data_IF_548183859076
#
_entry.id   IF_548183859076
#
_cell.length_a   1.000
_cell.length_b   1.000
_cell.length_c   1.000
_cell.angle_alpha   90.00
_cell.angle_beta   90.00
_cell.angle_gamma   90.00
#
_symmetry.space_group_name_H-M   'P 1'
#
loop_
_entity.id
_entity.type
_entity.pdbx_description
1 polymer ?
#
# COMPACT_ATOMS: atom_id res chain seq x y z
N UNK A 1 -37.58 -3.60 -55.41
CA UNK A 1 -37.72 -4.48 -54.53
C UNK A 1 -36.64 -4.78 -53.85
N UNK A 2 -36.69 -4.82 -52.71
CA UNK A 2 -36.20 -5.44 -51.42
C UNK A 2 -34.29 -5.06 -50.97
N UNK A 3 -33.89 -3.92 -50.64
CA UNK A 3 -33.52 -4.69 -48.94
C UNK A 3 -32.26 -5.40 -48.79
N UNK A 4 -31.22 -4.84 -48.35
CA UNK A 4 -30.41 -5.69 -47.13
C UNK A 4 -29.46 -5.08 -46.79
N UNK A 5 -29.60 -4.04 -45.98
CA UNK A 5 -29.38 -3.45 -44.80
C UNK A 5 -27.50 -4.38 -44.03
N UNK A 6 -26.54 -4.26 -44.29
CA UNK A 6 -25.36 -4.62 -43.46
C UNK A 6 -25.06 -3.85 -42.17
N UNK A 7 -25.38 -3.93 -41.12
CA UNK A 7 -24.84 -2.65 -40.05
C UNK A 7 -23.53 -3.69 -39.06
N UNK A 8 -22.56 -3.58 -39.76
CA UNK A 8 -21.50 -3.64 -39.06
C UNK A 8 -21.52 -2.71 -37.42
N UNK A 9 -21.99 -3.91 -36.11
CA UNK A 9 -21.40 -3.27 -34.87
C UNK A 9 -20.46 -3.97 -34.40
N UNK A 10 -19.22 -3.07 -34.71
CA UNK A 10 -17.94 -3.36 -34.12
C UNK A 10 -18.17 -3.37 -32.72
N UNK A 11 -18.13 -3.88 -32.19
CA UNK A 11 -18.47 -3.93 -30.78
C UNK A 11 -16.89 -3.83 -29.68
N UNK A 12 -16.92 -2.56 -29.60
CA UNK A 12 -15.85 -2.09 -28.64
C UNK A 12 -15.87 -2.72 -27.33
N UNK A 13 -15.05 -3.69 -26.89
CA UNK A 13 -14.76 -4.12 -25.42
C UNK A 13 -14.09 -2.69 -24.91
N UNK A 14 -14.44 -1.94 -24.22
CA UNK A 14 -14.37 -1.13 -23.08
C UNK A 14 -13.70 -1.61 -21.93
N UNK A 15 -12.20 -2.37 -21.69
CA UNK A 15 -12.30 -2.67 -20.58
C UNK A 15 -12.45 -1.29 -19.67
N UNK A 16 -12.75 -1.43 -18.35
CA UNK A 16 -13.04 -1.30 -17.43
C UNK A 16 -11.68 -1.02 -16.42
N UNK A 17 -10.99 -0.16 -16.74
CA UNK A 17 -9.85 -0.08 -15.49
C UNK A 17 -10.58 -0.13 -14.08
N UNK A 18 -10.67 -0.62 -13.44
CA UNK A 18 -10.98 -0.41 -11.88
C UNK A 18 -9.25 0.57 -11.54
N UNK A 19 -9.66 1.62 -10.75
CA UNK A 19 -8.68 2.32 -10.08
C UNK A 19 -7.75 1.40 -8.82
N UNK A 20 -6.86 1.39 -9.00
CA UNK A 20 -6.36 0.73 -7.67
C UNK A 20 -5.21 1.39 -6.94
N UNK A 21 -5.29 1.09 -5.85
CA UNK A 21 -4.83 2.00 -4.48
C UNK A 21 -3.26 2.52 -5.42
N UNK A 22 -3.01 3.89 -5.15
CA UNK A 22 -1.84 4.40 -5.64
C UNK A 22 -0.71 3.92 -5.18
N UNK A 23 0.44 3.06 -5.58
CA UNK A 23 1.93 2.80 -5.02
C UNK A 23 2.38 4.33 -5.35
N UNK A 24 3.21 4.37 -3.79
CA UNK A 24 4.33 4.95 -4.15
C UNK A 24 5.28 4.29 -3.38
N UNK A 25 6.96 5.01 -4.01
CA UNK A 25 8.25 4.50 -4.44
C UNK A 25 9.11 5.85 -4.35
N UNK A 26 10.30 5.60 -3.17
CA UNK A 26 10.87 6.14 -2.61
C UNK A 26 12.40 5.64 -2.03
N UNK A 27 13.41 6.28 -2.52
CA UNK A 27 14.75 5.49 -2.61
C UNK A 27 15.38 6.28 -1.47
N UNK A 28 16.05 5.63 -0.35
CA UNK A 28 17.03 5.97 0.43
C UNK A 28 18.28 5.93 0.46
N UNK A 29 19.19 6.25 -0.28
CA UNK A 29 20.68 5.49 0.01
C UNK A 29 20.82 4.69 -0.95
N UNK A 30 20.88 2.82 -0.56
CA UNK A 30 20.62 1.45 -1.17
C UNK A 30 19.41 1.01 -1.46
N UNK A 31 18.65 1.49 -0.50
CA UNK A 31 17.04 1.25 -0.18
C UNK A 31 15.87 1.54 -1.49
N UNK A 32 15.15 0.84 -1.66
CA UNK A 32 13.79 1.38 -2.07
C UNK A 32 12.92 1.19 -1.59
N UNK A 33 11.53 2.31 -1.21
CA UNK A 33 10.54 1.87 -0.41
C UNK A 33 10.26 1.61 -1.18
N UNK A 34 8.91 1.08 -0.96
CA UNK A 34 7.49 0.62 -1.72
C UNK A 34 6.27 1.41 -0.58
N UNK A 35 5.41 2.04 -0.51
CA UNK A 35 4.30 2.10 0.55
C UNK A 35 3.29 2.80 -0.19
N UNK A 36 2.41 2.80 0.35
CA UNK A 36 0.43 2.88 0.04
C UNK A 36 -0.28 3.12 1.32
N UNK A 37 -1.37 3.35 1.51
CA UNK A 37 -2.08 3.61 2.50
C UNK A 37 -3.89 3.45 1.40
N UNK A 38 -4.46 2.74 2.31
CA UNK A 38 -5.79 2.28 1.34
C UNK A 38 -6.90 1.82 2.50
N UNK A 39 -8.46 1.80 2.39
CA UNK A 39 -9.19 1.34 3.45
C UNK A 39 -9.16 -0.47 2.97
N UNK A 40 -9.00 -1.26 4.58
CA UNK A 40 -8.96 -2.49 4.21
C UNK A 40 -10.05 -3.44 3.86
N UNK A 41 -11.58 -2.62 3.16
CA UNK A 41 -12.39 -3.44 2.35
C UNK A 41 -11.74 -3.51 1.18
N UNK A 42 -10.89 -2.69 0.64
CA UNK A 42 -9.96 -3.06 -0.77
C UNK A 42 -9.70 -4.46 -1.26
N UNK A 43 -8.98 -4.47 0.31
CA UNK A 43 -8.50 -6.03 0.15
C UNK A 43 -9.74 -7.18 -0.30
N UNK A 44 -9.33 -8.37 -0.89
CA UNK A 44 -9.95 -9.43 -1.69
C UNK A 44 -10.43 -10.02 0.07
N UNK A 45 -11.39 -11.14 -0.03
CA UNK A 45 -11.81 -11.45 0.99
C UNK A 45 -10.52 -12.51 1.27
N UNK A 46 -10.03 -13.47 0.58
CA UNK A 46 -8.97 -13.81 0.55
C UNK A 46 -7.45 -13.38 1.11
N UNK A 47 -7.26 -12.60 0.78
CA UNK A 47 -5.64 -11.37 1.14
C UNK A 47 -6.50 -11.21 2.62
N UNK A 48 -7.27 -10.55 2.97
CA UNK A 48 -8.00 -9.73 4.42
C UNK A 48 -7.49 -11.37 5.26
N UNK A 49 -8.18 -12.38 4.80
CA UNK A 49 -8.67 -13.75 5.54
C UNK A 49 -6.40 -14.38 5.63
N UNK A 50 -6.01 -14.39 4.76
CA UNK A 50 -4.69 -14.57 4.87
C UNK A 50 -3.90 -14.21 6.06
N UNK A 51 -4.02 -12.89 5.51
CA UNK A 51 -3.20 -11.70 6.72
C UNK A 51 -3.89 -11.39 8.12
N UNK A 52 -5.27 -12.34 8.29
CA UNK A 52 -5.93 -12.04 9.72
C UNK A 52 -6.38 -10.17 9.41
N UNK A 53 -6.61 -9.84 8.41
CA UNK A 53 -7.25 -8.18 8.64
C UNK A 53 -8.79 -8.18 8.52
N UNK A 54 -9.22 -7.17 9.36
CA UNK A 54 -10.79 -7.04 9.03
C UNK A 54 -11.14 -6.05 8.24
N UNK A 55 -12.08 -6.77 6.98
CA UNK A 55 -12.51 -5.87 6.12
C UNK A 55 -13.17 -4.75 6.54
N UNK A 56 -12.97 -3.75 6.45
CA UNK A 56 -13.76 -1.95 6.34
C UNK A 56 -13.56 -1.15 5.86
N UNK A 57 -14.65 -0.15 5.64
CA UNK A 57 -14.37 0.57 5.00
C UNK A 57 -14.00 1.80 5.80
N UNK A 58 -14.03 2.11 7.27
CA UNK A 58 -13.84 2.84 8.43
C UNK A 58 -12.30 2.67 8.57
N UNK A 59 -11.60 1.77 7.90
CA UNK A 59 -9.81 1.17 8.65
C UNK A 59 -9.40 1.32 7.42
N UNK A 60 -8.15 1.91 7.66
CA UNK A 60 -6.90 2.34 7.03
C UNK A 60 -5.92 0.92 6.66
N UNK A 61 -5.36 1.11 5.82
CA UNK A 61 -4.14 0.33 5.95
C UNK A 61 -3.28 0.55 5.69
N UNK A 62 -2.28 0.65 6.24
CA UNK A 62 -0.98 0.97 5.99
C UNK A 62 0.60 -0.04 5.64
N UNK A 63 0.66 0.02 4.14
CA UNK A 63 1.69 -0.71 3.87
C UNK A 63 2.52 -0.44 3.54
N UNK A 64 3.93 -0.87 4.17
CA UNK A 64 5.40 -0.61 3.71
C UNK A 64 6.29 -1.79 3.47
N UNK A 65 6.93 -1.95 2.05
CA UNK A 65 7.89 -3.18 1.75
C UNK A 65 9.41 -2.21 1.47
N UNK A 66 10.25 -3.18 1.95
CA UNK A 66 11.61 -1.96 1.96
C UNK A 66 12.78 -3.05 1.19
N UNK A 67 13.07 -2.58 0.20
CA UNK A 67 14.21 -3.70 -0.84
C UNK A 67 15.58 -2.91 -1.01
N UNK A 68 16.45 -3.69 -0.59
CA UNK A 68 17.82 -3.32 -0.85
C UNK A 68 18.49 -3.58 -2.10
N UNK A 69 18.86 -2.63 -3.02
CA UNK A 69 19.71 -3.01 -4.41
C UNK A 69 20.59 -3.62 -4.05
N UNK A 70 21.06 -4.39 -4.56
CA UNK A 70 22.09 -5.34 -4.31
C UNK A 70 23.40 -5.80 -5.87
N UNK A 71 24.44 -5.67 -5.99
CA UNK A 71 25.12 -5.64 -6.80
C UNK A 71 25.08 -6.35 -8.15
N UNK A 72 24.84 -5.61 -9.62
CA UNK A 72 24.43 -6.38 -10.35
C UNK A 72 22.49 -6.62 -11.01
N UNK A 73 21.88 -5.30 -10.77
CA UNK A 73 20.73 -5.41 -10.97
C UNK A 73 19.17 -5.81 -9.94
N UNK A 74 19.26 -7.13 -9.19
CA UNK A 74 18.37 -7.20 -8.69
C UNK A 74 18.34 -6.51 -7.22
N UNK A 75 16.82 -6.32 -6.93
CA UNK A 75 16.40 -5.58 -5.45
C UNK A 75 16.21 -6.87 -4.36
N UNK A 76 16.25 -6.95 -3.24
CA UNK A 76 15.37 -7.85 -2.48
C UNK A 76 15.21 -7.49 -0.90
N UNK A 77 14.15 -8.36 -0.61
CA UNK A 77 13.52 -7.69 0.26
C UNK A 77 14.53 -7.86 2.16
N UNK A 78 14.53 -6.71 2.66
CA UNK A 78 15.36 -6.26 4.09
C UNK A 78 14.25 -6.77 5.00
N UNK A 79 14.65 -6.70 6.43
CA UNK A 79 14.11 -6.81 7.27
C UNK A 79 14.77 -5.70 7.99
N UNK A 80 13.53 -4.35 8.58
CA UNK A 80 13.83 -3.49 9.56
C UNK A 80 12.89 -3.13 10.34
N UNK A 81 13.25 -2.59 11.61
CA UNK A 81 12.63 -2.09 12.81
C UNK A 81 11.91 -0.77 12.16
N UNK A 82 9.84 -0.92 11.70
CA UNK A 82 9.69 0.17 11.40
C UNK A 82 8.88 0.51 12.33
N UNK A 83 8.47 1.88 12.26
CA UNK A 83 7.58 2.77 13.15
C UNK A 83 6.94 3.63 12.47
N UNK A 84 5.68 3.87 12.86
CA UNK A 84 4.61 4.85 12.00
C UNK A 84 4.06 5.53 12.93
N UNK A 85 3.66 6.77 12.72
CA UNK A 85 2.62 7.52 13.56
C UNK A 85 1.58 8.16 12.22
N UNK A 86 0.42 8.16 12.37
CA UNK A 86 -0.55 8.98 11.70
C UNK A 86 -1.09 10.26 12.46
N UNK A 87 -1.23 11.25 11.57
CA UNK A 87 -1.84 12.90 12.34
C UNK A 87 -2.58 12.88 11.46
N UNK A 88 -4.13 13.35 11.73
CA UNK A 88 -5.29 13.99 11.30
C UNK A 88 -4.93 15.41 10.88
N UNK A 89 -5.93 16.18 10.30
CA UNK A 89 -5.85 17.73 10.11
C UNK A 89 -6.51 18.66 11.51
N UNK A 90 -6.77 17.72 12.55
CA UNK A 90 -7.26 18.02 13.82
C UNK A 90 -6.43 18.06 14.85
N UNK A 91 -4.63 17.84 14.17
CA UNK A 91 -3.56 17.60 14.66
C UNK A 91 -3.40 16.54 15.99
N UNK A 92 -4.53 15.33 15.88
CA UNK A 92 -4.23 14.46 16.73
C UNK A 92 -3.78 13.48 16.44
N UNK A 93 -2.61 12.86 17.29
CA UNK A 93 -1.84 11.84 16.62
C UNK A 93 -1.99 10.66 17.14
N UNK A 94 -2.00 9.47 16.80
CA UNK A 94 -2.06 8.00 16.51
C UNK A 94 -0.81 7.32 16.61
N UNK A 95 -0.41 7.31 17.30
CA UNK A 95 0.64 6.10 17.14
C UNK A 95 0.25 4.01 16.94
N UNK A 96 1.30 4.14 15.93
CA UNK A 96 0.39 2.64 15.22
C UNK A 96 1.26 1.71 15.51
N UNK A 97 0.53 0.54 15.87
CA UNK A 97 1.21 -1.30 15.87
C UNK A 97 1.91 -1.55 14.53
N UNK A 98 2.56 -1.26 14.46
CA UNK A 98 3.22 -2.05 12.91
C UNK A 98 3.32 -3.69 13.12
N UNK A 99 2.98 -4.81 12.05
CA UNK A 99 3.15 -5.92 12.38
C UNK A 99 4.09 -6.05 10.85
N UNK A 100 5.09 -6.78 11.08
CA UNK A 100 5.78 -7.73 9.93
C UNK A 100 4.95 -9.13 9.76
N UNK A 101 5.21 -8.63 8.10
CA UNK A 101 4.59 -10.44 7.79
C UNK A 101 5.69 -10.55 6.50
N UNK A 102 6.15 -11.59 6.76
CA UNK A 102 7.13 -12.47 5.91
C UNK A 102 6.41 -13.06 5.05
N UNK A 103 6.10 -13.08 3.53
CA UNK A 103 5.79 -14.30 2.75
C UNK A 103 7.28 -15.10 2.08
N UNK A 104 7.21 -16.59 2.16
CA UNK A 104 8.48 -17.60 1.82
C UNK A 104 7.53 -17.64 0.73
N UNK A 105 8.70 -17.87 -0.04
CA UNK A 105 8.83 -18.14 -1.85
C UNK A 105 9.47 -17.34 -2.44
N UNK A 106 9.54 -17.59 -4.04
CA UNK A 106 10.19 -16.30 -5.03
C UNK A 106 9.12 -15.81 -5.90
N UNK A 107 9.44 -14.42 -5.93
CA UNK A 107 10.38 -13.62 -4.68
C UNK A 107 9.39 -13.48 -3.72
N UNK A 108 10.35 -14.11 -2.05
CA UNK A 108 9.59 -13.73 -1.46
C UNK A 108 9.44 -12.36 -0.44
N UNK A 109 8.53 -11.95 0.06
CA UNK A 109 8.41 -10.38 0.43
C UNK A 109 8.40 -10.20 1.68
N UNK A 110 8.50 -8.78 2.49
CA UNK A 110 8.35 -8.54 3.47
C UNK A 110 7.66 -7.50 3.53
N UNK A 111 6.22 -7.36 4.59
CA UNK A 111 5.21 -6.40 4.91
C UNK A 111 5.39 -5.66 6.25
N UNK A 112 5.12 -4.74 6.30
CA UNK A 112 5.40 -3.63 7.28
C UNK A 112 4.15 -3.07 7.66
N UNK A 113 2.85 -3.64 8.15
CA UNK A 113 1.76 -3.38 8.14
C UNK A 113 0.96 -2.78 9.73
N UNK A 114 0.33 -1.48 9.40
CA UNK A 114 -0.58 -1.25 10.26
C UNK A 114 -1.55 -0.60 9.92
N UNK A 115 -2.75 -0.68 11.26
CA UNK A 115 -4.27 -0.51 10.61
C UNK A 115 -4.42 0.70 11.63
N UNK A 116 -5.14 1.26 11.25
CA UNK A 116 -6.04 2.80 11.86
C UNK A 116 -7.39 3.04 11.57
N UNK A 117 -8.22 3.49 12.71
CA UNK A 117 -9.50 3.96 11.82
C UNK A 117 -9.32 5.07 11.45
N UNK A 118 -9.96 5.54 10.41
CA UNK A 118 -10.67 6.80 9.13
C UNK A 118 -11.90 6.62 8.96
N UNK A 119 -12.44 8.15 8.83
CA UNK A 119 -13.74 8.41 8.94
C UNK A 119 -14.06 8.89 6.97
N UNK A 120 -14.76 9.22 6.52
CA UNK A 120 -14.75 9.34 4.98
C UNK A 120 -14.46 10.99 5.08
N UNK A 121 -13.65 10.90 4.18
CA UNK A 121 -13.14 11.49 3.70
C UNK A 121 -12.11 12.17 4.76
N UNK A 122 -11.37 11.71 5.28
CA UNK A 122 -10.42 11.93 6.34
C UNK A 122 -9.44 12.34 5.77
N UNK A 123 -8.11 12.89 5.58
CA UNK A 123 -6.98 13.27 5.64
C UNK A 123 -5.82 12.73 6.68
N UNK A 124 -5.23 11.93 6.00
CA UNK A 124 -4.16 11.24 7.23
C UNK A 124 -2.41 11.80 7.04
N UNK A 125 -1.79 12.35 7.46
CA UNK A 125 -0.01 12.69 7.32
C UNK A 125 0.30 11.49 7.62
N UNK A 126 0.76 10.51 7.58
CA UNK A 126 1.97 9.22 7.97
C UNK A 126 3.14 9.63 7.94
N UNK A 127 3.53 9.50 9.22
CA UNK A 127 5.25 10.13 9.23
C UNK A 127 5.74 8.38 9.53
N UNK A 128 6.81 8.12 8.67
CA UNK A 128 7.43 6.87 8.86
C UNK A 128 8.26 6.61 9.16
N UNK A 129 9.16 5.83 9.82
CA UNK A 129 10.69 5.55 10.11
C UNK A 129 11.14 4.15 9.91
N UNK A 130 11.95 4.06 9.20
CA UNK A 130 12.79 2.56 9.06
C UNK A 130 14.04 2.19 9.42
N UNK A 131 14.73 1.54 10.02
CA UNK A 131 16.30 0.99 10.27
C UNK A 131 15.99 -0.25 10.12
N UNK A 132 17.14 -0.27 8.54
CA UNK A 132 17.37 -1.98 8.04
C UNK A 132 18.00 -2.28 9.35
N UNK A 133 17.35 -3.66 9.45
CA UNK A 133 18.40 -4.79 10.44
C UNK A 133 19.96 -4.81 10.10
N UNK A 134 21.07 -4.81 10.89
CA UNK A 134 21.80 -4.25 11.26
C UNK A 134 22.95 -3.23 11.15
N UNK A 135 21.90 -1.82 10.22
CA UNK A 135 22.11 -0.58 9.79
C UNK A 135 22.09 0.19 11.02
N UNK A 136 22.92 1.15 11.20
CA UNK A 136 23.19 2.14 12.50
C UNK A 136 22.26 3.20 11.81
N UNK A 137 22.20 3.56 10.73
CA UNK A 137 21.35 4.62 10.10
C UNK A 137 19.57 4.46 9.95
N UNK A 138 18.85 4.99 10.74
CA UNK A 138 17.01 5.53 10.42
C UNK A 138 17.03 6.59 9.37
N UNK A 139 16.57 5.62 8.45
CA UNK A 139 15.52 7.10 7.84
C UNK A 139 14.58 7.27 7.91
N UNK A 140 13.31 8.21 7.49
CA UNK A 140 12.19 8.55 8.11
C UNK A 140 11.56 9.50 6.28
N UNK A 141 10.41 9.45 6.33
CA UNK A 141 9.54 9.75 5.07
C UNK A 141 8.44 9.96 5.89
N UNK A 142 7.43 11.22 4.89
CA UNK A 142 6.54 11.70 5.42
C UNK A 142 5.35 11.35 3.87
N UNK A 143 4.11 11.29 3.91
CA UNK A 143 3.23 11.02 2.94
C UNK A 143 2.09 11.77 3.74
N UNK A 144 1.22 11.85 2.70
CA UNK A 144 -0.60 11.94 2.95
C UNK A 144 -1.45 11.36 2.10
N UNK A 145 -2.77 10.38 2.96
CA UNK A 145 -3.94 10.06 2.35
C UNK A 145 -4.92 10.44 2.60
N UNK A 146 -6.10 10.79 1.63
CA UNK A 146 -7.30 10.91 2.12
C UNK A 146 -7.64 9.40 1.64
N UNK A 147 -8.81 9.14 2.80
CA UNK A 147 -9.74 8.06 2.93
C UNK A 147 -10.75 8.52 2.73
N UNK A 148 -11.45 7.66 1.08
CA UNK A 148 -13.06 8.17 0.58
C UNK A 148 -13.83 6.86 1.65
N UNK A 149 -14.96 6.69 2.57
CA UNK A 149 -15.15 5.39 3.33
C UNK A 149 -16.70 5.08 2.78
N UNK A 150 -17.57 5.64 1.41
CA UNK A 150 -18.35 5.75 0.70
C UNK A 150 -18.93 4.65 -0.11
#
# INVERSE_FOLDING_TARGET
MARCLTLCISLIFLSVALPAPAEQVETFGAYTVHYNAFTTNSLTPEIAKLYNIRRSNNRALLNVSILKQVMGTSTKPVKAIVKATATNLNSQLSQLTVRELIESGEPGAIYYLAETSVNNGEMLTYNVSFNPDGEAETYTFTFQQQFITE
#
